data_IF_464732137193
#
_entry.id   IF_464732137193
#
_cell.length_a   1.000
_cell.length_b   1.000
_cell.length_c   1.000
_cell.angle_alpha   90.00
_cell.angle_beta   90.00
_cell.angle_gamma   90.00
#
_symmetry.space_group_name_H-M   'P 1'
#
loop_
_entity.id
_entity.type
_entity.pdbx_description
1 polymer ?
#
# COMPACT_ATOMS: atom_id res chain seq x y z
N UNK A 1 -19.25 12.02 -21.92
CA UNK A 1 -18.79 12.50 -20.71
C UNK A 1 -19.62 13.16 -19.97
N UNK A 2 -19.68 12.05 -19.00
CA UNK A 2 -20.40 12.06 -17.45
C UNK A 2 -19.99 13.79 -17.09
N UNK A 3 -20.92 14.29 -16.79
CA UNK A 3 -21.29 15.52 -16.17
C UNK A 3 -20.80 15.32 -14.60
N UNK A 4 -18.90 15.91 -14.04
CA UNK A 4 -18.98 15.26 -12.71
C UNK A 4 -19.48 16.14 -11.91
N UNK A 5 -20.37 16.00 -10.67
CA UNK A 5 -20.41 16.89 -9.99
C UNK A 5 -20.08 17.50 -9.02
N UNK A 6 -19.67 18.63 -8.37
CA UNK A 6 -19.10 19.45 -7.65
C UNK A 6 -18.83 18.15 -6.29
N UNK A 7 -17.74 18.32 -5.75
CA UNK A 7 -17.81 17.89 -4.36
C UNK A 7 -18.55 18.14 -3.30
N UNK A 8 -19.31 17.64 -2.33
CA UNK A 8 -20.27 17.90 -1.76
C UNK A 8 -20.20 17.15 -0.91
N UNK A 9 -20.57 17.56 0.59
CA UNK A 9 -20.99 16.95 1.55
C UNK A 9 -21.92 15.59 1.44
N UNK A 10 -23.16 15.58 0.57
CA UNK A 10 -23.66 14.72 -0.01
C UNK A 10 -23.78 14.23 -0.75
N UNK A 11 -22.93 14.62 -1.59
CA UNK A 11 -21.66 13.61 -2.72
C UNK A 11 -21.20 12.48 -2.08
N UNK A 12 -20.17 13.29 -1.27
CA UNK A 12 -19.38 11.91 -0.32
C UNK A 12 -19.99 11.64 0.28
N UNK A 13 -21.03 11.54 0.91
CA UNK A 13 -22.13 10.57 1.42
C UNK A 13 -22.91 9.12 0.80
N UNK A 14 -22.80 9.52 -0.76
CA UNK A 14 -23.23 8.65 -1.61
C UNK A 14 -22.19 7.89 -1.79
N UNK A 15 -21.25 8.55 -1.99
CA UNK A 15 -20.17 7.29 -2.06
C UNK A 15 -19.48 6.43 -0.93
N UNK A 16 -19.57 6.91 -0.06
CA UNK A 16 -19.58 6.51 1.06
C UNK A 16 -20.63 5.10 1.43
N UNK A 17 -21.78 5.57 1.36
CA UNK A 17 -23.08 4.81 1.00
C UNK A 17 -22.36 3.40 -0.08
N UNK A 18 -21.74 3.91 -1.23
CA UNK A 18 -21.56 2.99 -2.40
C UNK A 18 -20.40 1.68 -2.09
N UNK A 19 -19.73 2.72 -1.27
CA UNK A 19 -18.36 1.91 -0.81
C UNK A 19 -18.85 0.40 0.52
N UNK A 20 -19.81 1.37 1.44
CA UNK A 20 -20.19 0.21 1.90
C UNK A 20 -20.49 -1.13 1.64
N UNK A 21 -21.18 -0.95 0.41
CA UNK A 21 -22.09 -1.97 -0.06
C UNK A 21 -21.28 -2.87 -1.03
N UNK A 22 -20.09 -2.23 -1.20
CA UNK A 22 -18.66 -2.86 -2.03
C UNK A 22 -18.27 -4.32 -1.46
N UNK A 23 -18.72 -5.33 -1.14
CA UNK A 23 -18.60 -6.50 -0.05
C UNK A 23 -17.08 -6.90 -0.10
N UNK A 24 -16.80 -7.31 -1.71
CA UNK A 24 -15.06 -7.22 -1.92
C UNK A 24 -14.23 -6.39 -1.30
N UNK A 25 -14.44 -4.79 -1.83
CA UNK A 25 -13.46 -4.08 -1.51
C UNK A 25 -13.13 -3.68 0.28
N UNK A 26 -14.27 -3.66 0.89
CA UNK A 26 -14.76 -3.70 2.25
C UNK A 26 -13.49 -4.88 3.26
N UNK A 27 -14.39 -5.99 2.46
CA UNK A 27 -13.71 -7.42 2.81
C UNK A 27 -12.00 -7.39 2.42
N UNK A 28 -11.36 -6.61 1.48
CA UNK A 28 -10.07 -6.56 1.28
C UNK A 28 -9.07 -5.53 2.18
N UNK A 29 -9.98 -4.95 2.25
CA UNK A 29 -8.96 -3.64 3.27
C UNK A 29 -8.90 -4.39 4.68
N UNK A 30 -10.38 -4.85 5.16
CA UNK A 30 -10.22 -5.16 6.39
C UNK A 30 -9.12 -6.23 6.53
N UNK A 31 -9.07 -7.53 5.65
CA UNK A 31 -7.57 -7.94 5.48
C UNK A 31 -6.82 -7.78 5.45
N UNK A 32 -6.35 -6.77 4.61
CA UNK A 32 -5.05 -5.83 4.68
C UNK A 32 -4.73 -5.28 6.02
N UNK A 33 -5.62 -4.57 6.52
CA UNK A 33 -5.00 -4.06 7.95
C UNK A 33 -5.26 -5.32 8.78
N UNK A 34 -5.69 -6.34 9.09
CA UNK A 34 -5.69 -7.31 9.70
C UNK A 34 -4.11 -8.01 9.64
N UNK A 35 -3.62 -7.94 8.39
CA UNK A 35 -2.26 -8.97 8.01
C UNK A 35 -1.33 -7.83 8.59
N UNK A 36 -1.48 -6.27 8.42
CA UNK A 36 -0.72 -5.34 8.84
C UNK A 36 -0.37 -5.63 10.34
N UNK A 37 -1.31 -5.39 10.63
CA UNK A 37 -1.50 -6.04 12.51
C UNK A 37 -1.11 -6.63 12.37
N UNK A 38 -0.78 -7.71 12.28
CA UNK A 38 -0.35 -9.09 12.29
C UNK A 38 1.34 -9.27 12.18
N UNK A 39 1.48 -8.58 11.50
CA UNK A 39 3.31 -8.50 10.54
C UNK A 39 3.27 -7.07 10.43
N UNK A 40 3.82 -6.59 12.28
CA UNK A 40 3.79 -4.92 11.86
C UNK A 40 5.43 -4.57 11.66
N UNK A 41 6.25 -5.47 12.02
CA UNK A 41 7.83 -5.57 11.51
C UNK A 41 7.68 -5.16 10.00
N UNK A 42 9.11 -5.07 9.20
CA UNK A 42 9.52 -4.63 8.34
C UNK A 42 10.90 -5.27 8.46
N UNK A 43 11.46 -6.19 8.96
CA UNK A 43 12.74 -6.89 8.99
C UNK A 43 13.07 -8.73 8.80
N UNK A 44 11.58 -9.54 8.49
CA UNK A 44 11.49 -10.38 8.04
C UNK A 44 11.20 -10.72 6.89
N UNK A 45 12.01 -11.09 5.45
CA UNK A 45 11.73 -11.40 4.19
C UNK A 45 10.40 -11.81 3.96
N UNK A 46 9.95 -13.10 4.97
CA UNK A 46 8.35 -13.81 4.22
C UNK A 46 7.44 -12.70 4.65
N UNK A 47 7.73 -12.05 6.00
CA UNK A 47 6.43 -11.20 5.99
C UNK A 47 6.33 -9.46 5.22
N UNK A 48 7.51 -9.49 4.52
CA UNK A 48 7.54 -8.43 4.19
C UNK A 48 6.56 -8.72 2.68
N UNK A 49 7.34 -9.94 2.35
CA UNK A 49 6.64 -11.17 1.13
C UNK A 49 5.24 -11.11 0.83
N UNK A 50 4.67 -11.40 1.93
CA UNK A 50 3.18 -12.00 2.14
C UNK A 50 2.66 -10.49 1.98
N UNK A 51 3.30 -9.25 3.16
CA UNK A 51 2.48 -7.76 2.78
C UNK A 51 2.61 -7.78 1.41
N UNK A 52 3.59 -7.42 0.75
CA UNK A 52 3.69 -7.00 -0.36
C UNK A 52 2.55 -7.87 -1.38
N UNK A 53 2.89 -9.21 -1.71
CA UNK A 53 1.98 -9.70 -2.83
C UNK A 53 0.62 -10.08 -2.47
N UNK A 54 -0.01 -9.55 -0.97
CA UNK A 54 -1.33 -9.34 -0.96
C UNK A 54 -1.74 -8.14 -1.54
N UNK A 55 -0.79 -6.69 -0.82
CA UNK A 55 -1.41 -5.28 -1.50
C UNK A 55 -1.36 -5.10 -2.41
N UNK A 56 -0.17 -5.72 -3.78
CA UNK A 56 0.33 -5.78 -5.12
C UNK A 56 -1.17 -6.20 -5.56
N UNK A 57 -1.72 -7.52 -5.44
CA UNK A 57 -3.19 -8.17 -5.64
C UNK A 57 -3.94 -7.16 -5.51
N UNK A 58 -4.22 -6.67 -4.53
CA UNK A 58 -5.85 -6.31 -3.97
C UNK A 58 -5.73 -4.69 -4.43
N UNK A 59 -4.47 -3.98 -4.53
CA UNK A 59 -4.54 -2.73 -5.60
C UNK A 59 -4.13 -2.53 -6.70
N UNK A 60 -3.59 -4.03 -7.24
CA UNK A 60 -3.60 -4.08 -8.73
C UNK A 60 -2.28 -3.15 -9.17
N UNK A 61 -1.52 -3.09 -7.93
CA UNK A 61 0.14 -2.61 -8.53
C UNK A 61 0.70 -2.78 -9.35
N UNK A 62 0.82 -3.82 -10.13
CA UNK A 62 1.27 -4.32 -11.11
C UNK A 62 2.87 -4.74 -10.95
N UNK A 63 3.29 -5.42 -9.60
CA UNK A 63 4.66 -5.51 -9.50
C UNK A 63 4.84 -7.08 -9.79
N UNK A 64 5.88 -7.43 -10.97
CA UNK A 64 5.91 -8.51 -11.69
C UNK A 64 7.00 -9.14 -10.49
N UNK A 65 7.73 -8.41 -10.27
CA UNK A 65 9.48 -9.45 -9.81
C UNK A 65 8.93 -8.98 -8.07
N UNK A 66 8.23 -9.78 -7.12
CA UNK A 66 7.74 -9.87 -5.51
C UNK A 66 8.95 -9.68 -4.80
N UNK A 67 9.14 -10.66 -5.12
CA UNK A 67 10.83 -11.15 -4.45
C UNK A 67 11.87 -9.84 -4.19
N UNK A 68 12.21 -9.71 -5.63
CA UNK A 68 13.48 -8.48 -5.68
C UNK A 68 13.14 -7.02 -5.12
N UNK A 69 11.26 -6.71 -5.29
CA UNK A 69 10.61 -5.82 -4.55
C UNK A 69 10.65 -5.59 -2.97
N UNK A 70 10.16 -6.42 -2.50
CA UNK A 70 10.25 -7.22 -1.18
C UNK A 70 11.66 -7.19 -0.51
N UNK A 71 12.82 -7.94 -1.15
CA UNK A 71 14.24 -7.64 -0.71
C UNK A 71 15.05 -6.42 -0.95
N UNK A 72 14.14 -5.10 -1.72
CA UNK A 72 14.29 -3.56 -1.48
C UNK A 72 13.54 -3.44 -0.28
N UNK A 73 12.93 -3.80 -0.02
CA UNK A 73 11.93 -2.98 1.23
C UNK A 73 12.97 -3.31 2.42
N UNK A 74 13.23 -4.99 2.53
CA UNK A 74 13.95 -5.02 3.47
C UNK A 74 15.43 -4.69 3.76
N UNK A 75 16.14 -3.91 3.01
CA UNK A 75 17.26 -3.47 2.65
C UNK A 75 17.34 -1.71 3.05
N UNK A 76 16.15 -0.85 3.17
CA UNK A 76 16.08 0.29 3.60
C UNK A 76 16.37 -0.01 5.15
N UNK A 77 17.98 1.03 5.58
CA UNK A 77 17.94 1.51 6.66
C UNK A 77 16.94 1.92 7.21
N UNK A 78 16.48 1.27 8.69
CA UNK A 78 15.73 2.05 9.97
C UNK A 78 13.97 2.03 9.53
N UNK A 79 14.26 1.25 8.30
CA UNK A 79 12.33 1.14 8.04
C UNK A 79 11.14 1.14 9.05
N UNK A 80 11.14 0.91 10.00
CA UNK A 80 10.33 0.72 11.04
C UNK A 80 9.92 1.76 11.96
N UNK A 81 11.21 2.66 12.34
CA UNK A 81 11.53 4.07 13.13
C UNK A 81 11.04 4.68 11.95
N UNK A 82 10.75 4.56 10.78
CA UNK A 82 11.06 5.93 9.62
C UNK A 82 9.30 6.09 9.62
N UNK A 83 8.83 4.48 9.15
CA UNK A 83 7.47 4.58 9.45
C UNK A 83 6.93 4.84 10.28
N UNK A 84 6.80 4.87 11.53
CA UNK A 84 6.45 5.20 13.23
C UNK A 84 6.56 6.35 13.30
N UNK A 85 7.39 7.23 12.77
CA UNK A 85 7.34 8.47 12.95
C UNK A 85 7.05 9.57 11.75
N UNK A 86 6.34 8.82 10.24
CA UNK A 86 5.55 9.41 9.55
C UNK A 86 6.76 9.61 8.25
N UNK A 87 7.76 9.65 8.35
CA UNK A 87 9.31 9.84 7.01
C UNK A 87 8.34 9.90 5.91
N UNK A 88 8.21 10.78 5.19
CA UNK A 88 7.60 11.24 3.80
C UNK A 88 8.74 10.44 2.80
N UNK A 89 10.06 10.56 2.76
CA UNK A 89 11.18 10.40 2.28
C UNK A 89 11.24 8.87 2.16
N UNK A 90 10.67 8.11 2.77
CA UNK A 90 10.64 6.62 2.75
C UNK A 90 9.68 6.43 2.05
N UNK A 91 8.51 6.69 1.16
CA UNK A 91 8.15 6.44 0.25
C UNK A 91 8.47 6.91 -1.07
N UNK A 92 9.29 7.76 -1.13
CA UNK A 92 10.48 7.65 -1.97
C UNK A 92 11.71 7.04 -2.40
N UNK A 93 12.02 6.36 -1.09
CA UNK A 93 12.90 5.19 -1.08
C UNK A 93 12.47 3.43 -2.08
N UNK A 94 10.89 3.56 -1.15
CA UNK A 94 10.23 2.23 -1.52
C UNK A 94 10.04 2.43 -3.11
N UNK A 95 9.30 3.65 -3.41
CA UNK A 95 8.85 3.51 -5.10
C UNK A 95 9.69 3.17 -5.94
N UNK A 96 10.79 3.40 -6.05
CA UNK A 96 12.17 3.52 -6.80
C UNK A 96 12.74 2.28 -6.88
N UNK A 97 12.38 1.09 -8.47
CA UNK A 97 13.08 0.17 -8.34
C UNK A 97 13.83 -0.10 -9.56
N UNK A 98 15.06 -0.33 -9.62
CA UNK A 98 15.68 -0.28 -11.16
C UNK A 98 15.36 -2.14 -11.45
N UNK A 99 14.73 -2.66 -12.14
CA UNK A 99 14.40 -3.89 -13.17
C UNK A 99 15.22 -3.31 -14.45
N UNK A 100 16.26 -4.45 -14.61
CA UNK A 100 17.11 -4.39 -15.70
C UNK A 100 17.22 -3.37 -16.63
N UNK A 101 18.01 -2.34 -15.59
CA UNK A 101 18.58 -1.05 -15.73
C UNK A 101 17.36 0.09 -15.90
N UNK A 102 15.91 -0.14 -15.86
CA UNK A 102 14.81 0.74 -16.05
C UNK A 102 14.25 1.35 -14.68
N UNK A 103 14.68 2.11 -14.12
CA UNK A 103 14.02 2.96 -13.22
C UNK A 103 12.13 2.57 -13.36
N UNK A 104 11.44 1.52 -12.50
CA UNK A 104 10.25 1.92 -12.64
C UNK A 104 9.58 2.74 -10.37
N UNK A 105 8.40 3.18 -11.16
CA UNK A 105 8.07 4.32 -10.18
C UNK A 105 6.48 3.54 -9.37
N UNK A 106 6.39 3.10 -8.30
CA UNK A 106 5.48 2.23 -7.64
C UNK A 106 4.78 2.93 -6.42
N UNK A 107 4.88 4.52 -6.63
CA UNK A 107 4.31 5.34 -6.08
C UNK A 107 3.10 5.15 -5.23
N UNK A 108 1.82 4.39 -6.17
CA UNK A 108 0.74 3.51 -5.61
C UNK A 108 0.78 2.47 -4.30
N UNK A 109 1.88 1.65 -4.70
CA UNK A 109 2.01 0.83 -3.90
C UNK A 109 2.96 1.10 -2.63
N UNK A 110 3.66 2.49 -2.82
CA UNK A 110 4.73 2.91 -1.68
C UNK A 110 4.14 3.36 -1.01
N UNK A 111 2.63 4.19 -1.16
CA UNK A 111 1.92 5.33 -0.43
C UNK A 111 0.78 4.50 0.14
N UNK A 112 0.28 3.10 -0.01
CA UNK A 112 -0.40 2.18 0.57
C UNK A 112 0.37 1.26 1.36
N UNK A 113 1.53 0.93 1.18
CA UNK A 113 2.29 0.06 1.77
C UNK A 113 2.41 1.09 3.41
N UNK A 114 2.81 2.47 3.23
CA UNK A 114 3.31 3.72 4.37
C UNK A 114 2.22 3.78 5.13
N UNK A 115 0.59 3.48 4.59
CA UNK A 115 -0.61 4.26 5.35
C UNK A 115 -1.22 2.69 6.10
N UNK A 116 -1.04 1.49 5.17
CA UNK A 116 -2.10 0.32 6.66
C UNK A 116 -1.35 0.20 7.98
N UNK A 117 -0.12 0.25 8.31
CA UNK A 117 -0.21 0.75 9.87
C UNK A 117 -0.32 1.92 10.56
N UNK A 118 -0.78 2.67 9.96
CA UNK A 118 -1.51 3.79 10.82
C UNK A 118 -3.11 3.86 10.83
N UNK A 119 -3.64 2.97 10.09
CA UNK A 119 -4.74 3.21 9.73
C UNK A 119 -5.81 2.28 10.82
N UNK A 120 -4.91 2.17 12.34
CA UNK A 120 -5.48 1.23 13.62
C UNK A 120 -6.40 2.22 14.26
#
# INVERSE_FOLDING_TARGET
MTDLKNPTIEEVNIYLAKWEISENYVLQEKFLNKLFQQFPKNNDITDILLKSATLNDFYSTNIFNIYSFSKHILNIPYFDERLNSGDPKLVDEIKKITINGKEKNFYSFATKYCSHPNIA
#
